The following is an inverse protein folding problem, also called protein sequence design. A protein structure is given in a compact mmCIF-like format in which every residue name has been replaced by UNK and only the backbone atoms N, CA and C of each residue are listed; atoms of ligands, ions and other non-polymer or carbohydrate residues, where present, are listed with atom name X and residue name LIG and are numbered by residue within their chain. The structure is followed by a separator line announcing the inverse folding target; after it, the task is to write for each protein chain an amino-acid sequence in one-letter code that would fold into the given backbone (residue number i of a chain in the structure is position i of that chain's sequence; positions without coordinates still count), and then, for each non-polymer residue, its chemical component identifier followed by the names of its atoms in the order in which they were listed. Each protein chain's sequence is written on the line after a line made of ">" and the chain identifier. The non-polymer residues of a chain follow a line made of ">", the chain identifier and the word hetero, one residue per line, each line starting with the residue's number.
data_IF_339679173763
#
_entry.id   IF_339679173763
#
_cell.length_a   1.000
_cell.length_b   1.000
_cell.length_c   1.000
_cell.angle_alpha   90.00
_cell.angle_beta   90.00
_cell.angle_gamma   90.00
#
_symmetry.space_group_name_H-M   'P 1'
#
loop_
_entity.id
_entity.type
_entity.pdbx_description
1 polymer ?
#
# COMPACT_ATOMS: atom_id res chain seq x y z
N UNK A 1 -8.85 3.96 -11.65
CA UNK A 1 -8.25 4.92 -11.07
C UNK A 1 -7.05 5.44 -10.34
N UNK A 2 -6.27 5.02 -10.02
CA UNK A 2 -5.25 4.61 -9.19
C UNK A 2 -5.51 5.18 -7.62
N UNK A 3 -6.00 6.83 -7.97
CA UNK A 3 -6.04 7.35 -6.83
C UNK A 3 -7.44 7.32 -6.04
N UNK A 4 -8.51 6.61 -7.10
CA UNK A 4 -10.20 5.53 -5.84
C UNK A 4 -9.97 4.25 -6.24
N UNK A 5 -9.05 3.64 -6.94
CA UNK A 5 -8.65 1.93 -6.65
C UNK A 5 -7.51 1.92 -5.47
N UNK A 6 -7.06 2.74 -4.86
CA UNK A 6 -5.75 2.51 -4.39
C UNK A 6 -6.74 2.05 -2.61
N UNK A 7 -7.61 2.89 -2.19
CA UNK A 7 -8.48 2.81 -1.14
C UNK A 7 -8.87 1.44 -0.87
N UNK A 8 -9.31 0.83 -1.84
CA UNK A 8 -9.92 -0.43 -1.74
C UNK A 8 -8.97 -1.45 -1.77
N UNK A 9 -7.48 -1.55 -2.06
CA UNK A 9 -6.46 -2.36 -1.86
C UNK A 9 -6.12 -1.71 -0.75
N UNK A 10 -6.26 -0.78 0.16
CA UNK A 10 -5.54 -0.92 1.75
C UNK A 10 -6.49 -1.42 2.40
N UNK A 11 -8.11 -1.27 1.90
CA UNK A 11 -8.84 -1.78 2.68
C UNK A 11 -8.72 -3.57 2.68
N UNK A 12 -8.36 -4.05 1.43
CA UNK A 12 -7.88 -5.57 1.43
C UNK A 12 -6.83 -5.97 2.49
N UNK A 13 -5.69 -4.51 2.13
CA UNK A 13 -4.50 -5.25 2.69
C UNK A 13 -4.92 -5.41 4.67
N UNK A 14 -5.57 -4.62 4.75
CA UNK A 14 -6.28 -4.38 6.27
C UNK A 14 -7.14 -5.86 6.95
N UNK A 15 -7.54 -6.34 5.75
CA UNK A 15 -8.08 -7.94 6.35
C UNK A 15 -7.39 -8.74 6.18
N UNK A 16 -6.45 -8.46 5.39
CA UNK A 16 -5.67 -9.55 4.67
C UNK A 16 -4.53 -9.86 6.27
N UNK A 17 -4.25 -8.96 6.79
CA UNK A 17 -2.90 -8.98 7.99
C UNK A 17 -4.24 -9.19 8.79
N UNK A 18 -5.27 -9.24 9.37
CA UNK A 18 -5.68 -9.91 10.39
C UNK A 18 -6.23 -11.90 9.87
N UNK A 19 -5.98 -12.28 8.54
CA UNK A 19 -6.11 -12.69 8.02
C UNK A 19 -4.61 -14.04 8.39
N UNK A 20 -5.17 -15.32 7.73
CA UNK A 20 -3.61 -16.22 7.55
C UNK A 20 -3.33 -16.64 6.20
N UNK A 21 -4.14 -15.70 5.14
CA UNK A 21 -3.39 -15.59 3.48
C UNK A 21 -2.61 -14.63 3.37
N UNK A 22 -1.10 -15.28 3.80
CA UNK A 22 -0.25 -14.34 3.40
C UNK A 22 0.16 -14.39 1.93
N UNK A 23 -0.26 -15.45 1.41
CA UNK A 23 0.36 -14.92 0.08
C UNK A 23 -0.81 -13.93 -0.68
N UNK A 24 -1.61 -13.98 -0.32
CA UNK A 24 -2.53 -13.40 -1.43
C UNK A 24 -2.09 -11.47 -0.46
N UNK A 25 -1.54 -11.32 1.00
CA UNK A 25 -1.43 -10.32 1.24
C UNK A 25 0.14 -9.98 0.90
N UNK A 26 1.30 -10.93 0.97
CA UNK A 26 2.71 -10.29 -0.16
C UNK A 26 1.85 -10.15 -1.54
N UNK A 27 1.08 -10.73 -2.59
CA UNK A 27 0.77 -10.20 -3.81
C UNK A 27 0.11 -8.36 -3.77
N UNK A 28 -0.71 -8.59 -2.99
CA UNK A 28 -1.53 -7.36 -2.83
C UNK A 28 -0.27 -5.59 -2.68
N UNK A 29 0.30 -5.94 -1.78
CA UNK A 29 1.74 -5.17 -1.32
C UNK A 29 2.62 -4.98 -2.35
N UNK A 30 3.06 -6.22 -2.81
CA UNK A 30 3.59 -6.62 -4.11
C UNK A 30 2.73 -5.38 -5.49
N UNK A 31 2.23 -5.74 -5.67
CA UNK A 31 0.91 -4.83 -6.56
C UNK A 31 0.79 -3.01 -6.72
N UNK A 32 0.56 -2.89 -4.81
CA UNK A 32 0.72 -1.42 -4.43
C UNK A 32 1.93 -0.93 -4.38
N UNK A 33 3.14 -1.62 -4.04
CA UNK A 33 4.61 -1.12 -4.57
C UNK A 33 5.25 -0.45 -5.95
N UNK A 34 4.82 -1.53 -6.51
CA UNK A 34 5.23 -1.01 -8.21
C UNK A 34 3.83 -0.22 -8.67
N UNK A 35 2.84 0.18 -7.97
CA UNK A 35 1.94 1.21 -8.64
C UNK A 35 2.29 2.85 -8.00
N UNK A 36 2.61 2.17 -6.52
CA UNK A 36 2.91 3.61 -6.03
C UNK A 36 4.62 4.37 -6.23
N UNK A 37 5.44 3.59 -7.23
CA UNK A 37 6.70 4.34 -7.71
C UNK A 37 6.57 4.99 -9.21
N UNK A 38 5.50 4.49 -9.89
CA UNK A 38 4.90 5.30 -11.02
C UNK A 38 4.54 6.91 -10.48
N UNK A 39 4.25 6.78 -9.18
CA UNK A 39 3.49 8.46 -8.95
C UNK A 39 4.71 9.23 -7.76
N UNK A 40 6.28 8.10 -7.94
CA UNK A 40 7.11 8.99 -6.90
C UNK A 40 6.64 8.77 -5.48
N UNK A 41 5.89 7.96 -5.12
CA UNK A 41 5.50 7.67 -3.58
C UNK A 41 6.29 6.56 -2.62
N UNK A 42 7.58 7.33 -2.62
CA UNK A 42 8.63 6.68 -1.84
C UNK A 42 8.44 5.98 -1.14
N UNK A 43 7.82 6.81 0.02
CA UNK A 43 7.50 6.29 1.41
C UNK A 43 6.44 5.23 1.10
N UNK A 44 5.48 5.13 0.88
CA UNK A 44 4.68 4.31 0.48
C UNK A 44 5.23 2.84 -0.04
N UNK A 45 6.14 3.29 -0.94
CA UNK A 45 6.66 2.10 -2.01
C UNK A 45 7.58 1.08 -0.83
N UNK A 46 7.88 2.36 0.31
CA UNK A 46 8.65 1.45 1.00
C UNK A 46 8.12 0.40 2.06
N UNK A 47 7.10 1.22 2.61
CA UNK A 47 5.80 0.67 3.27
C UNK A 47 5.24 -0.88 2.92
N UNK A 48 5.14 -0.60 1.67
CA UNK A 48 4.67 -1.58 -0.01
C UNK A 48 5.57 -3.07 0.35
N UNK A 49 7.19 -2.47 0.22
CA UNK A 49 7.96 -3.79 0.11
C UNK A 49 8.03 -3.94 1.67
N UNK A 50 8.52 -3.53 2.85
CA UNK A 50 8.49 -3.94 3.96
C UNK A 50 7.52 -5.07 4.33
N UNK A 51 6.15 -4.61 4.44
CA UNK A 51 4.97 -5.84 4.19
C UNK A 51 5.09 -6.69 3.37
N UNK A 52 5.13 -6.96 1.97
CA UNK A 52 5.93 -7.73 1.22
C UNK A 52 6.75 -9.03 1.34
N UNK A 53 8.00 -8.37 2.28
CA UNK A 53 9.15 -9.02 2.81
C UNK A 53 8.28 -10.14 3.76
N UNK A 54 8.06 -9.40 5.35
CA UNK A 54 7.05 -9.92 6.20
C UNK A 54 6.38 -11.19 5.69
N UNK A 55 5.33 -10.37 4.38
CA UNK A 55 4.61 -11.89 4.64
C UNK A 55 5.54 -12.83 3.46
N UNK A 56 5.65 -12.77 2.66
CA UNK A 56 7.05 -13.35 2.44
C UNK A 56 7.47 -14.49 2.83
N UNK A 57 7.90 -14.45 4.53
CA UNK A 57 8.77 -14.83 5.57
C UNK A 57 7.72 -15.24 6.56
N UNK A 58 6.17 -15.27 6.28
CA UNK A 58 5.09 -15.44 7.32
C UNK A 58 5.42 -14.81 8.51
N UNK A 59 6.21 -13.95 8.25
CA UNK A 59 6.81 -13.08 9.98
C UNK A 59 5.52 -11.59 10.24
N UNK A 60 4.22 -12.46 10.81
CA UNK A 60 3.30 -11.50 11.25
C UNK A 60 3.36 -10.18 12.09
N UNK A 61 4.41 -10.56 12.75
CA UNK A 61 4.77 -9.52 13.47
C UNK A 61 4.77 -7.91 13.02
N UNK A 62 4.40 -6.93 13.59
CA UNK A 62 4.13 -5.77 12.59
C UNK A 62 3.66 -5.45 11.71
N UNK A 63 2.67 -6.50 10.79
CA UNK A 63 2.15 -6.26 9.54
C UNK A 63 1.24 -5.39 9.75
N UNK A 64 0.42 -5.58 10.74
CA UNK A 64 -0.73 -4.62 10.92
C UNK A 64 -0.39 -2.76 11.28
N UNK A 65 0.75 -2.97 11.81
CA UNK A 65 1.56 -1.25 12.02
C UNK A 65 1.75 -0.62 11.03
N UNK A 66 2.28 -1.84 10.20
CA UNK A 66 3.11 -1.21 8.72
C UNK A 66 1.29 -0.89 7.92
N UNK A 67 0.28 -1.49 7.45
CA UNK A 67 -0.90 -1.59 7.14
C UNK A 67 -1.32 0.28 7.22
N UNK A 68 -1.32 0.08 9.08
CA UNK A 68 -1.56 0.93 9.33
C UNK A 68 -1.41 3.11 8.67
N UNK A 69 0.64 2.43 8.93
CA UNK A 69 1.23 3.45 8.21
C UNK A 69 1.00 3.90 6.86
N UNK A 70 0.83 2.84 6.24
CA UNK A 70 0.69 2.95 4.63
C UNK A 70 -0.85 3.54 4.60
N UNK A 71 -1.64 3.23 5.26
CA UNK A 71 -2.89 4.45 5.40
C UNK A 71 -2.95 5.43 5.34
N UNK A 72 -1.85 5.93 6.46
CA UNK A 72 -2.05 7.48 7.06
C UNK A 72 -1.29 7.96 5.53
N UNK A 73 0.11 7.46 5.08
CA UNK A 73 0.93 8.33 3.90
C UNK A 73 -0.11 8.30 2.43
N UNK A 74 -0.88 7.27 2.44
CA UNK A 74 -1.84 7.54 1.58
C UNK A 74 -2.42 8.65 1.60
N UNK A 75 -3.66 8.66 2.43
CA UNK A 75 -4.45 10.44 3.13
C UNK A 75 -3.18 11.47 3.33
N UNK A 76 -2.24 11.32 3.52
CA UNK A 76 -1.26 11.92 3.28
C UNK A 76 -1.17 12.72 2.17
N UNK A 77 -0.48 11.79 1.00
CA UNK A 77 -0.16 12.05 -0.27
C UNK A 77 -1.36 12.27 -1.02
N UNK A 78 -2.71 11.92 -1.17
CA UNK A 78 -3.41 11.84 -1.87
C UNK A 78 -4.15 13.12 -2.59
N UNK A 79 -4.09 14.44 -1.97
CA UNK A 79 -4.13 15.43 -2.08
C UNK A 79 -3.59 15.93 -3.02
N UNK A 80 -2.06 15.96 -3.14
CA UNK A 80 -1.15 16.57 -3.69
C UNK A 80 -0.98 16.08 -5.09
N UNK A 81 -0.99 14.82 -4.64
CA UNK A 81 -1.18 13.57 -5.94
C UNK A 81 -2.49 14.10 -7.20
N UNK A 82 -3.63 13.94 -6.64
CA UNK A 82 -4.76 14.73 -7.04
C UNK A 82 -4.62 16.13 -7.59
N UNK A 83 -3.98 16.81 -7.35
CA UNK A 83 -3.81 18.04 -7.89
C UNK A 83 -2.62 18.10 -8.55
N UNK A 84 -1.53 16.91 -8.65
CA UNK A 84 -0.67 17.20 -10.01
C UNK A 84 -1.75 16.61 -10.77
N UNK A 85 -2.24 15.23 -11.15
CA UNK A 85 -2.71 14.56 -12.09
C UNK A 85 -3.81 15.49 -13.02
N UNK A 86 -4.68 16.25 -11.96
CA UNK A 86 -5.11 17.33 -12.39
C UNK A 86 -4.48 18.29 -13.72
N UNK A 87 -3.45 19.10 -12.97
CA UNK A 87 -2.73 19.86 -13.87
C UNK A 87 -2.03 19.42 -15.39
N UNK A 88 -2.22 17.83 -15.28
CA UNK A 88 -1.53 17.56 -16.31
C UNK A 88 -2.32 17.25 -17.50
N UNK A 89 -3.86 17.51 -17.34
CA UNK A 89 -4.94 17.16 -18.27
C UNK A 89 -5.36 18.42 -18.69
#
# INVERSE_FOLDING_TARGET
>A
NWLKDTPERILDLEKLVVGEDQASLRRTAHSLKGSSSLFGLTYLHTLCRELEQLAENNLRANQSGLVAQLKQAFESAAPALREQMARLK
#
